data_IF_037858203017
#
_entry.id   IF_037858203017
#
_cell.length_a   1.000
_cell.length_b   1.000
_cell.length_c   1.000
_cell.angle_alpha   90.00
_cell.angle_beta   90.00
_cell.angle_gamma   90.00
#
_symmetry.space_group_name_H-M   'P 1'
#
loop_
_entity.id
_entity.type
_entity.pdbx_description
1 polymer ?
#
# COMPACT_ATOMS: atom_id res chain seq x y z
N UNK A 1 -50.16 -6.32 -9.01
CA UNK A 1 -48.68 -6.84 -9.83
C UNK A 1 -47.68 -7.18 -8.20
N UNK A 2 -47.24 -8.20 -8.20
CA UNK A 2 -46.37 -8.28 -6.79
C UNK A 2 -45.07 -8.48 -7.40
N UNK A 3 -44.16 -6.80 -7.39
CA UNK A 3 -43.00 -7.34 -7.94
C UNK A 3 -42.21 -8.27 -7.02
N UNK A 4 -41.76 -8.94 -8.21
CA UNK A 4 -40.51 -10.32 -7.33
C UNK A 4 -39.45 -9.32 -6.99
N UNK A 5 -38.89 -9.65 -5.55
CA UNK A 5 -36.99 -9.38 -5.49
C UNK A 5 -36.52 -9.66 -6.55
N UNK A 6 -35.71 -8.75 -6.85
CA UNK A 6 -34.59 -8.88 -7.60
C UNK A 6 -33.67 -9.52 -6.82
N UNK A 7 -33.40 -11.01 -6.73
CA UNK A 7 -32.16 -11.71 -6.40
C UNK A 7 -31.14 -10.90 -6.43
N UNK A 8 -30.26 -10.16 -5.59
CA UNK A 8 -29.00 -9.61 -5.65
C UNK A 8 -28.10 -10.47 -5.96
N UNK A 9 -27.36 -11.44 -6.81
CA UNK A 9 -26.28 -12.08 -6.87
C UNK A 9 -25.69 -12.41 -5.66
N UNK A 10 -25.05 -13.34 -5.44
CA UNK A 10 -24.28 -13.75 -3.82
C UNK A 10 -23.16 -14.50 -4.72
N UNK A 11 -21.69 -14.25 -4.29
CA UNK A 11 -20.88 -15.27 -4.85
C UNK A 11 -20.00 -15.48 -3.63
N UNK A 12 -19.25 -16.61 -3.42
CA UNK A 12 -18.48 -17.70 -2.72
C UNK A 12 -17.44 -18.04 -3.40
N UNK A 13 -16.27 -16.90 -2.92
CA UNK A 13 -15.31 -17.47 -3.93
C UNK A 13 -15.01 -17.25 -5.34
N UNK A 14 -13.84 -17.67 -5.96
CA UNK A 14 -13.95 -17.70 -7.70
C UNK A 14 -12.76 -18.57 -8.10
N UNK A 15 -13.09 -19.24 -9.00
CA UNK A 15 -11.33 -20.31 -9.06
C UNK A 15 -10.70 -19.83 -9.80
N UNK A 16 -8.80 -19.73 -9.18
CA UNK A 16 -8.07 -19.29 -9.63
C UNK A 16 -8.22 -19.80 -11.53
N UNK A 17 -6.96 -18.95 -12.18
CA UNK A 17 -7.35 -19.13 -13.62
C UNK A 17 -6.00 -20.02 -13.70
N UNK A 18 -6.07 -20.45 -14.95
CA UNK A 18 -4.81 -21.69 -15.60
C UNK A 18 -3.46 -20.96 -14.80
N UNK A 19 -3.31 -19.33 -15.19
CA UNK A 19 -2.08 -19.13 -15.11
C UNK A 19 -1.15 -18.94 -14.00
N UNK A 20 -2.62 -19.27 -13.08
CA UNK A 20 -2.34 -18.72 -11.18
C UNK A 20 -1.86 -19.93 -10.53
N UNK A 21 -1.12 -20.62 -9.67
CA UNK A 21 -1.20 -21.99 -9.24
C UNK A 21 -1.22 -21.33 -7.46
N UNK A 22 -2.64 -22.20 -6.83
CA UNK A 22 -2.92 -22.03 -5.83
C UNK A 22 -2.39 -22.60 -4.83
N UNK A 23 -1.75 -21.71 -3.64
CA UNK A 23 -1.07 -21.39 -2.62
C UNK A 23 -1.64 -23.42 -2.45
N UNK A 24 -2.32 -23.79 -1.95
CA UNK A 24 -2.27 -24.87 -1.19
C UNK A 24 -2.71 -26.09 -1.81
N UNK A 25 -2.48 -26.25 -3.65
CA UNK A 25 -2.78 -26.87 -4.03
C UNK A 25 -0.98 -28.03 -4.33
N UNK A 26 -1.19 -29.32 -4.33
CA UNK A 26 0.14 -29.78 -4.60
C UNK A 26 1.26 -29.28 -4.84
N UNK A 27 1.31 -28.55 -6.13
CA UNK A 27 2.19 -27.80 -7.06
C UNK A 27 2.61 -26.44 -6.03
N UNK A 28 1.01 -25.97 -5.47
CA UNK A 28 1.94 -24.71 -4.72
C UNK A 28 2.91 -24.76 -3.43
N UNK A 29 2.56 -25.98 -2.96
CA UNK A 29 3.11 -26.60 -2.01
C UNK A 29 4.59 -26.96 -2.15
N UNK A 30 4.54 -27.98 -3.66
CA UNK A 30 6.29 -28.14 -3.57
C UNK A 30 6.60 -26.58 -4.14
N UNK A 31 6.60 -25.73 -4.86
CA UNK A 31 7.00 -24.45 -5.11
C UNK A 31 7.53 -23.57 -3.92
N UNK A 32 6.79 -23.83 -2.88
CA UNK A 32 6.73 -23.10 -1.52
C UNK A 32 8.13 -23.94 -1.03
N UNK A 33 7.90 -25.33 -1.01
CA UNK A 33 9.52 -25.70 -0.12
C UNK A 33 10.06 -25.60 -0.68
N UNK A 34 10.72 -25.29 -2.48
CA UNK A 34 11.78 -24.77 -3.24
C UNK A 34 12.16 -24.00 -3.14
N UNK A 35 11.06 -22.60 -2.62
CA UNK A 35 11.73 -21.33 -2.78
C UNK A 35 12.11 -20.97 -1.17
N UNK A 36 11.12 -21.78 -0.11
CA UNK A 36 11.79 -21.91 1.12
C UNK A 36 13.48 -22.40 1.38
N UNK A 37 13.86 -23.24 0.86
CA UNK A 37 15.07 -24.02 0.64
C UNK A 37 16.11 -23.43 -0.34
N UNK A 38 15.55 -22.30 -1.16
CA UNK A 38 16.16 -20.91 -1.92
C UNK A 38 16.28 -20.05 -0.77
N UNK A 39 15.78 -20.00 0.25
CA UNK A 39 15.98 -18.57 0.96
C UNK A 39 15.26 -17.51 0.52
N UNK A 40 14.55 -17.65 -0.20
CA UNK A 40 13.42 -16.56 -0.79
C UNK A 40 12.09 -16.21 -0.19
N UNK A 41 11.87 -17.18 0.94
CA UNK A 41 10.74 -16.83 1.44
C UNK A 41 10.37 -15.76 2.74
N UNK A 42 11.74 -15.15 3.06
CA UNK A 42 11.55 -14.64 4.10
C UNK A 42 10.72 -13.74 4.72
N UNK A 43 9.60 -13.01 3.52
CA UNK A 43 8.82 -12.14 4.11
C UNK A 43 7.93 -12.93 3.85
N UNK A 44 7.47 -13.84 3.97
CA UNK A 44 6.26 -15.09 4.32
C UNK A 44 5.89 -14.93 5.63
N UNK A 45 6.93 -15.03 6.55
CA UNK A 45 6.57 -15.40 8.07
C UNK A 45 5.97 -14.02 8.76
N UNK A 46 6.60 -13.00 9.00
CA UNK A 46 5.75 -11.53 9.49
C UNK A 46 5.02 -11.69 8.54
N UNK A 47 4.64 -11.44 7.17
CA UNK A 47 3.29 -11.61 6.49
C UNK A 47 1.96 -12.36 7.19
N UNK A 48 2.52 -13.65 6.80
CA UNK A 48 1.50 -14.20 7.28
C UNK A 48 1.19 -14.46 9.04
N UNK A 49 1.78 -13.95 9.26
CA UNK A 49 1.65 -13.32 11.09
C UNK A 49 -0.18 -12.88 10.75
N UNK A 50 0.06 -11.55 9.80
CA UNK A 50 -0.54 -10.53 9.91
C UNK A 50 -1.42 -10.41 9.23
N UNK A 51 -2.17 -11.78 8.38
CA UNK A 51 -2.70 -11.96 6.92
C UNK A 51 -3.81 -11.14 7.01
N UNK A 52 -4.38 -10.36 6.17
CA UNK A 52 -5.79 -10.14 6.43
C UNK A 52 -6.94 -9.92 5.81
N UNK A 53 -8.39 -9.87 5.88
CA UNK A 53 -9.45 -9.87 4.96
C UNK A 53 -9.58 -8.39 4.79
N UNK A 54 -9.39 -8.13 3.76
CA UNK A 54 -9.89 -6.32 3.66
C UNK A 54 -10.84 -6.30 4.13
N UNK A 55 -11.69 -4.99 5.17
CA UNK A 55 -12.54 -5.49 5.38
C UNK A 55 -13.99 -4.73 4.75
N UNK A 56 -13.33 -3.90 3.58
CA UNK A 56 -14.77 -3.34 2.27
C UNK A 56 -14.07 -4.04 0.78
N UNK A 57 -14.63 -4.15 0.04
CA UNK A 57 -14.58 -4.78 -1.15
C UNK A 57 -13.09 -3.89 -1.82
N UNK A 58 -13.58 -2.39 -1.55
CA UNK A 58 -12.52 -1.51 -1.96
C UNK A 58 -10.84 -1.42 -0.86
N UNK A 59 -10.95 -1.83 -0.48
CA UNK A 59 -10.33 -1.61 0.98
C UNK A 59 -8.80 -2.28 0.47
N UNK A 60 -8.75 -2.70 -0.35
CA UNK A 60 -7.45 -4.16 -0.63
C UNK A 60 -6.08 -3.10 -0.64
N UNK A 61 -6.00 -1.90 -0.83
CA UNK A 61 -4.84 -0.68 -0.74
C UNK A 61 -4.78 -1.07 1.10
N UNK A 62 -6.06 -0.53 1.41
CA UNK A 62 -5.65 -0.26 2.95
C UNK A 62 -5.22 -1.88 3.87
N UNK A 63 -5.78 -3.01 3.39
CA UNK A 63 -5.91 -4.51 3.56
C UNK A 63 -4.65 -5.03 2.93
N UNK A 64 -3.63 -4.91 2.18
CA UNK A 64 -2.29 -4.93 2.13
C UNK A 64 -1.41 -3.85 2.84
N UNK A 65 -1.89 -2.65 3.28
CA UNK A 65 -1.01 -1.77 4.03
C UNK A 65 -0.95 -2.25 5.46
N UNK A 66 -2.36 -2.74 6.03
CA UNK A 66 -1.96 -2.78 7.16
C UNK A 66 -0.92 -4.09 7.62
N UNK A 67 -1.20 -5.20 7.00
CA UNK A 67 -0.49 -6.33 6.89
C UNK A 67 1.18 -5.89 6.81
N UNK A 68 1.56 -5.14 6.09
CA UNK A 68 2.49 -4.65 5.86
C UNK A 68 3.55 -4.21 7.01
N UNK A 69 2.54 -2.62 7.38
CA UNK A 69 3.04 -1.74 8.62
C UNK A 69 3.06 -2.47 9.61
N UNK A 70 2.06 -3.86 10.01
CA UNK A 70 2.47 -4.31 11.72
C UNK A 70 3.30 -5.24 11.59
N UNK A 71 3.71 -6.09 9.85
CA UNK A 71 4.80 -6.83 9.58
C UNK A 71 6.13 -6.40 10.05
N UNK A 72 5.85 -5.50 9.54
CA UNK A 72 7.72 -4.14 9.83
C UNK A 72 7.85 -4.13 11.49
N UNK A 73 6.55 -4.32 12.23
CA UNK A 73 6.70 -3.69 13.68
C UNK A 73 6.60 -2.37 13.67
N UNK A 74 5.84 -1.39 13.32
CA UNK A 74 6.07 -0.23 13.53
C UNK A 74 5.05 0.03 14.15
N UNK A 75 5.31 0.64 15.29
CA UNK A 75 4.14 1.58 16.50
C UNK A 75 3.35 2.21 15.81
N UNK A 76 2.11 1.99 15.55
CA UNK A 76 1.05 3.38 14.87
C UNK A 76 0.99 4.44 16.04
N UNK A 77 1.67 4.52 17.31
CA UNK A 77 1.78 5.82 18.15
C UNK A 77 0.40 6.21 18.74
N UNK A 78 -0.72 5.49 18.51
CA UNK A 78 -1.75 5.60 19.27
C UNK A 78 -3.15 4.12 19.21
N UNK A 79 -3.72 4.63 19.99
CA UNK A 79 -4.65 3.21 20.56
C UNK A 79 -5.47 2.80 19.88
N UNK A 80 -5.57 1.29 19.42
CA UNK A 80 -6.16 1.16 18.76
C UNK A 80 -7.71 0.25 19.14
N UNK A 81 -7.27 -0.60 20.23
CA UNK A 81 -8.75 -1.23 21.54
C UNK A 81 -8.36 -1.24 22.38
N UNK A 82 -8.97 -0.66 23.74
CA UNK A 82 -8.26 -0.60 24.99
C UNK A 82 -6.54 -0.12 25.35
N UNK A 83 -5.76 -0.49 26.01
CA UNK A 83 -4.08 -0.28 25.83
C UNK A 83 -3.66 -0.33 24.94
N UNK A 84 -4.18 -1.51 23.78
CA UNK A 84 -3.38 -1.78 22.82
C UNK A 84 -3.42 -0.48 21.36
N UNK A 85 -2.12 -0.98 21.19
CA UNK A 85 -1.85 -0.29 19.64
C UNK A 85 -1.46 -1.04 18.76
N UNK A 86 -2.26 -0.93 17.80
CA UNK A 86 -2.05 -1.85 16.35
C UNK A 86 -2.69 -1.36 15.03
N UNK A 87 -1.85 -1.70 13.98
CA UNK A 87 -2.49 -0.90 12.80
C UNK A 87 -3.99 -1.75 12.08
N UNK A 88 -4.92 -0.87 12.03
CA UNK A 88 -6.34 -1.70 11.37
C UNK A 88 -6.63 -0.43 10.25
N UNK A 89 -7.73 -0.95 9.06
CA UNK A 89 -8.19 -0.38 7.95
C UNK A 89 -8.12 1.16 8.76
N UNK A 90 -9.28 1.07 9.49
CA UNK A 90 -9.80 2.54 10.02
C UNK A 90 -9.05 3.38 10.35
N UNK A 91 -7.68 2.99 10.81
CA UNK A 91 -6.77 4.08 11.67
C UNK A 91 -6.00 4.66 9.92
N UNK A 92 -5.97 3.96 8.27
CA UNK A 92 -5.15 4.57 7.32
C UNK A 92 -5.83 5.63 6.75
N UNK A 93 -6.17 7.00 7.52
CA UNK A 93 -7.05 8.16 6.68
C UNK A 93 -6.86 9.35 6.85
N UNK A 94 -5.35 9.15 6.85
CA UNK A 94 -4.05 10.70 6.90
C UNK A 94 -4.31 11.37 5.34
N UNK A 95 -4.36 10.20 4.54
CA UNK A 95 -4.13 10.55 2.64
C UNK A 95 -5.37 10.54 1.98
N UNK A 96 -6.65 9.73 2.64
CA UNK A 96 -7.71 10.06 1.94
C UNK A 96 -8.75 10.04 3.12
N UNK A 97 -9.85 9.98 3.55
CA UNK A 97 -10.89 9.81 4.12
C UNK A 97 -11.58 8.17 3.83
N UNK A 98 -11.24 7.83 4.77
CA UNK A 98 -12.10 6.28 4.45
C UNK A 98 -13.66 5.94 4.26
N UNK A 99 -14.38 7.00 3.74
CA UNK A 99 -15.15 7.25 2.88
C UNK A 99 -15.10 7.19 1.50
N UNK A 100 -14.21 8.22 1.03
CA UNK A 100 -13.72 8.05 -0.24
C UNK A 100 -12.99 7.11 -0.84
N UNK A 101 -12.03 6.04 0.07
CA UNK A 101 -12.08 4.99 -0.08
C UNK A 101 -12.64 3.76 -0.52
N UNK A 102 -14.05 3.78 0.07
CA UNK A 102 -14.48 2.90 0.51
C UNK A 102 -15.73 3.17 -1.03
N UNK A 103 -15.69 4.14 -1.53
CA UNK A 103 -16.15 4.30 -3.15
C UNK A 103 -15.39 4.26 -3.81
N UNK A 104 -13.98 4.60 -4.05
CA UNK A 104 -12.99 4.65 -4.98
C UNK A 104 -11.73 4.02 -4.80
N UNK A 105 -11.86 3.56 -4.13
CA UNK A 105 -10.22 2.63 -3.53
C UNK A 105 -8.99 3.92 -3.69
N UNK A 106 -7.84 3.04 -3.48
CA UNK A 106 -6.69 3.81 -3.53
C UNK A 106 -5.66 4.14 -5.17
N UNK A 107 -5.00 4.77 -5.47
CA UNK A 107 -4.17 4.71 -6.28
C UNK A 107 -2.96 4.31 -5.68
N UNK A 108 -1.87 4.28 -6.28
CA UNK A 108 0.04 3.45 -5.86
C UNK A 108 0.59 4.69 -5.64
N UNK A 109 0.32 6.13 -5.74
CA UNK A 109 0.60 6.89 -4.43
C UNK A 109 0.11 7.14 -3.38
N UNK A 110 -1.21 6.92 -3.61
CA UNK A 110 -2.16 7.43 -1.79
C UNK A 110 -1.76 5.81 -1.32
N UNK A 111 -1.32 5.26 -1.78
CA UNK A 111 -0.89 3.81 -0.94
C UNK A 111 0.63 4.24 -0.21
N UNK A 112 1.30 4.77 -0.95
CA UNK A 112 2.69 4.93 -0.96
C UNK A 112 2.39 6.13 0.03
N UNK A 113 1.97 7.51 0.10
CA UNK A 113 1.48 8.39 1.21
C UNK A 113 1.00 7.95 2.45
N UNK A 114 0.22 7.08 2.30
CA UNK A 114 -0.28 6.41 3.88
C UNK A 114 0.63 5.26 4.47
N UNK A 115 1.44 4.83 3.97
CA UNK A 115 2.37 4.46 4.40
C UNK A 115 3.45 5.06 4.83
N UNK A 116 4.07 6.30 3.90
CA UNK A 116 4.59 7.29 4.78
C UNK A 116 4.37 8.00 5.90
N UNK A 117 3.22 8.19 5.80
CA UNK A 117 1.83 9.05 7.55
C UNK A 117 2.34 8.31 8.35
N UNK A 118 2.28 6.91 8.15
CA UNK A 118 2.59 5.84 9.30
C UNK A 118 3.65 5.21 9.79
N UNK A 119 5.00 6.12 9.83
CA UNK A 119 6.31 5.93 9.73
C UNK A 119 7.01 4.70 8.82
N UNK A 120 6.41 4.20 7.79
CA UNK A 120 7.59 4.21 6.80
C UNK A 120 7.84 4.42 5.60
N UNK A 121 9.16 4.04 5.49
CA UNK A 121 9.81 4.94 4.27
C UNK A 121 8.47 3.99 2.99
N UNK A 122 8.13 4.44 1.88
CA UNK A 122 7.85 3.80 0.53
C UNK A 122 8.07 4.94 -0.73
N UNK A 123 9.27 3.53 -1.43
CA UNK A 123 9.93 3.79 -2.58
C UNK A 123 8.69 3.16 -4.14
N UNK A 124 7.93 4.17 -4.72
CA UNK A 124 6.95 3.68 -6.16
C UNK A 124 8.17 3.67 -7.15
N UNK A 125 7.97 2.31 -8.06
CA UNK A 125 8.06 2.36 -9.24
C UNK A 125 6.79 1.97 -10.11
N UNK A 126 6.80 3.51 -10.95
CA UNK A 126 5.67 2.67 -11.79
C UNK A 126 6.04 1.89 -12.91
N UNK A 127 5.38 0.77 -13.31
CA UNK A 127 5.59 -0.33 -14.42
C UNK A 127 5.83 0.58 -16.02
N UNK A 128 4.88 1.62 -16.21
CA UNK A 128 5.51 2.79 -17.46
C UNK A 128 7.04 3.37 -17.82
N UNK A 129 7.52 3.64 -16.21
CA UNK A 129 9.00 3.48 -16.29
C UNK A 129 10.06 2.90 -15.71
N UNK A 130 9.32 1.45 -15.13
CA UNK A 130 10.36 0.38 -14.55
C UNK A 130 10.77 -0.87 -15.68
N UNK A 131 10.79 -1.50 -14.97
CA UNK A 131 10.90 -2.90 -16.19
C UNK A 131 10.86 -4.12 -15.32
N UNK A 132 10.46 -5.53 -15.90
CA UNK A 132 10.43 -6.58 -15.52
C UNK A 132 11.53 -7.20 -14.37
N UNK A 133 13.06 -6.62 -14.60
CA UNK A 133 14.21 -6.71 -14.15
C UNK A 133 13.96 -6.18 -12.85
N UNK A 134 13.45 -4.96 -12.87
CA UNK A 134 13.42 -4.36 -11.79
C UNK A 134 12.99 -4.42 -10.95
N UNK A 135 11.23 -5.13 -10.93
CA UNK A 135 10.19 -5.93 -10.26
C UNK A 135 11.33 -7.22 -9.60
N UNK A 136 11.91 -8.23 -10.13
CA UNK A 136 12.24 -9.36 -10.24
C UNK A 136 13.22 -8.81 -8.97
N UNK A 137 14.23 -7.65 -9.35
CA UNK A 137 15.46 -7.41 -8.09
C UNK A 137 14.52 -6.89 -6.97
N UNK A 138 13.83 -6.22 -6.92
CA UNK A 138 12.88 -5.47 -5.92
C UNK A 138 12.13 -6.77 -4.99
N UNK A 139 11.84 -7.68 -5.74
CA UNK A 139 10.68 -8.82 -5.37
C UNK A 139 12.15 -9.78 -4.45
N UNK A 140 13.40 -10.34 -5.30
CA UNK A 140 13.83 -10.86 -4.78
C UNK A 140 14.68 -10.43 -3.32
N UNK A 141 14.90 -9.37 -3.54
CA UNK A 141 15.52 -8.57 -2.27
C UNK A 141 14.47 -8.33 -1.06
N UNK A 142 13.64 -8.35 -1.08
CA UNK A 142 12.46 -8.38 -0.25
C UNK A 142 12.29 -9.61 0.43
N UNK A 143 12.26 -10.69 -0.66
CA UNK A 143 11.74 -11.88 -0.07
C UNK A 143 13.27 -12.61 0.54
N UNK A 144 14.42 -12.46 0.18
CA UNK A 144 15.67 -13.11 1.22
C UNK A 144 16.18 -12.31 2.24
N UNK A 145 15.60 -10.93 2.84
CA UNK A 145 15.70 -10.48 3.55
C UNK A 145 14.82 -10.97 4.84
N UNK A 146 15.06 -10.67 6.54
CA UNK A 146 14.52 -10.89 6.96
C UNK A 146 13.55 -9.30 7.66
N UNK A 147 12.23 -9.23 7.78
CA UNK A 147 11.87 -8.32 8.37
C UNK A 147 12.16 -6.76 8.19
N UNK A 148 13.17 -6.47 7.43
CA UNK A 148 13.54 -4.80 6.89
C UNK A 148 12.57 -4.30 6.08
N UNK A 149 12.10 -5.54 4.93
CA UNK A 149 11.59 -4.34 4.18
C UNK A 149 10.34 -5.50 3.34
N UNK A 150 9.47 -4.98 2.61
CA UNK A 150 8.54 -5.91 2.21
C UNK A 150 8.20 -5.38 0.54
N UNK A 151 7.60 -5.64 -0.81
CA UNK A 151 7.05 -5.36 -1.58
C UNK A 151 5.17 -5.13 -1.78
N UNK A 152 4.73 -4.25 -2.23
CA UNK A 152 3.27 -4.60 -2.53
C UNK A 152 3.38 -3.99 -3.96
N UNK A 153 2.95 -5.20 -4.36
CA UNK A 153 2.06 -4.84 -6.33
C UNK A 153 0.65 -4.07 -5.99
N UNK A 154 0.47 -3.32 -6.99
CA UNK A 154 -0.86 -3.01 -7.43
C UNK A 154 -1.00 -3.37 -8.78
N UNK A 155 -2.14 -4.16 -9.40
CA UNK A 155 -2.37 -4.65 -10.32
C UNK A 155 -3.17 -4.50 -11.12
N UNK A 156 -3.82 -4.51 -12.41
CA UNK A 156 -4.82 -5.06 -13.28
C UNK A 156 -5.20 -6.66 -13.15
N UNK A 157 -6.47 -7.23 -12.10
CA UNK A 157 -6.88 -8.26 -12.22
C UNK A 157 -7.26 -9.02 -13.93
N UNK A 158 -8.11 -8.20 -14.25
CA UNK A 158 -8.27 -8.60 -15.62
C UNK A 158 -6.89 -9.11 -16.54
N UNK A 159 -5.81 -8.27 -16.63
CA UNK A 159 -4.78 -8.40 -17.22
C UNK A 159 -4.15 -10.22 -16.78
N UNK A 160 -4.39 -10.63 -15.77
CA UNK A 160 -3.94 -11.85 -14.83
C UNK A 160 -5.36 -13.34 -15.16
N UNK A 161 -6.38 -12.71 -16.07
CA UNK A 161 -7.66 -13.25 -16.26
C UNK A 161 -8.53 -13.78 -14.91
N UNK A 162 -8.53 -12.42 -13.99
CA UNK A 162 -8.87 -12.76 -12.62
C UNK A 162 -10.15 -11.99 -12.68
N UNK A 163 -11.69 -12.01 -12.19
CA UNK A 163 -12.61 -11.18 -11.91
C UNK A 163 -12.05 -10.07 -10.94
N UNK A 164 -12.39 -8.65 -11.99
CA UNK A 164 -12.25 -7.56 -10.97
C UNK A 164 -11.42 -6.63 -11.58
N UNK A 165 -10.96 -5.28 -11.81
CA UNK A 165 -9.89 -4.34 -11.81
C UNK A 165 -8.84 -4.79 -10.87
N UNK A 166 -8.20 -3.15 -10.50
CA UNK A 166 -7.29 -2.92 -9.67
C UNK A 166 -7.38 -3.80 -8.57
N UNK A 167 -6.27 -4.30 -7.82
CA UNK A 167 -5.96 -4.88 -6.87
C UNK A 167 -4.31 -4.43 -6.00
N UNK A 168 -4.54 -4.50 -4.76
CA UNK A 168 -3.30 -4.20 -4.17
C UNK A 168 -3.10 -6.10 -3.45
N UNK A 169 -1.72 -6.33 -3.33
CA UNK A 169 -1.43 -7.44 -2.55
C UNK A 169 0.04 -7.31 -2.18
N UNK A 170 0.31 -7.94 -1.07
CA UNK A 170 1.46 -8.43 -0.59
C UNK A 170 2.45 -9.26 -1.05
N UNK A 171 3.69 -9.17 -1.89
CA UNK A 171 4.41 -10.57 -2.22
C UNK A 171 4.79 -10.95 -0.77
N UNK A 172 4.82 -12.65 -0.99
CA UNK A 172 5.29 -13.13 0.28
C UNK A 172 6.27 -13.84 0.08
N UNK A 173 6.56 -14.08 -1.24
CA UNK A 173 8.02 -14.76 -1.67
C UNK A 173 8.32 -15.11 -2.98
N UNK A 174 9.11 -15.68 -3.77
CA UNK A 174 9.64 -15.65 -4.80
C UNK A 174 9.87 -16.94 -5.14
N UNK A 175 10.04 -17.63 -6.48
CA UNK A 175 10.68 -18.96 -6.67
C UNK A 175 11.71 -18.16 -7.95
N UNK A 176 12.80 -18.33 -7.66
CA UNK A 176 13.57 -17.85 -8.83
C UNK A 176 14.15 -18.43 -10.20
N UNK A 177 13.70 -19.64 -10.10
CA UNK A 177 14.39 -20.62 -10.92
C UNK A 177 13.08 -20.54 -11.99
N UNK A 178 11.74 -21.04 -11.26
CA UNK A 178 10.74 -21.03 -12.06
C UNK A 178 9.69 -19.20 -12.25
N UNK A 179 10.64 -18.41 -11.74
CA UNK A 179 10.19 -17.00 -12.12
C UNK A 179 8.80 -16.34 -11.19
N UNK A 180 8.46 -17.06 -10.32
CA UNK A 180 7.18 -16.71 -9.53
C UNK A 180 7.24 -16.21 -8.71
N UNK A 181 6.21 -15.18 -8.35
CA UNK A 181 6.22 -14.60 -6.86
C UNK A 181 4.53 -15.08 -6.43
N UNK A 182 4.72 -15.03 -5.08
CA UNK A 182 3.87 -15.74 -4.08
C UNK A 182 2.74 -14.36 -3.85
N UNK A 183 1.57 -13.76 -4.31
CA UNK A 183 0.73 -13.15 -3.94
C UNK A 183 0.05 -13.62 -2.58
N UNK A 184 -0.09 -12.96 -1.38
CA UNK A 184 -0.85 -12.95 -0.38
C UNK A 184 -2.10 -12.30 -0.05
N UNK A 185 -3.53 -11.99 -1.56
CA UNK A 185 -4.35 -12.07 -1.80
C UNK A 185 -4.95 -11.14 -0.66
N UNK A 186 -5.38 -10.41 -0.11
CA UNK A 186 -6.73 -9.42 0.80
C UNK A 186 -7.84 -9.79 0.31
N UNK A 187 -8.36 -10.09 -0.55
CA UNK A 187 -9.49 -10.58 -1.22
C UNK A 187 -10.07 -11.85 -0.65
N UNK A 188 -9.51 -12.20 0.26
CA UNK A 188 -9.64 -13.40 0.67
C UNK A 188 -10.93 -14.81 0.58
N UNK A 189 -11.72 -13.62 0.42
CA UNK A 189 -13.31 -13.98 0.39
C UNK A 189 -13.65 -14.71 -1.18
N UNK A 190 -12.55 -14.32 -2.01
CA UNK A 190 -12.55 -14.38 -3.57
C UNK A 190 -11.46 -15.21 -4.07
N UNK A 191 -9.84 -14.78 -3.81
CA UNK A 191 -8.71 -15.76 -3.96
C UNK A 191 -8.27 -16.61 -2.90
N UNK A 192 -7.52 -17.21 -3.07
CA UNK A 192 -6.18 -17.55 -2.12
C UNK A 192 -5.07 -17.28 -2.33
N UNK A 193 -4.07 -16.89 -1.30
CA UNK A 193 -2.83 -16.58 -1.69
C UNK A 193 -2.21 -17.91 -2.99
N UNK A 194 -1.46 -17.49 -3.79
CA UNK A 194 -1.64 -17.91 -5.14
C UNK A 194 0.31 -17.66 -6.31
N UNK A 195 0.64 -18.41 -6.63
CA UNK A 195 2.02 -17.95 -7.18
C UNK A 195 0.97 -17.78 -8.56
N UNK A 196 2.45 -16.71 -8.98
CA UNK A 196 2.06 -15.71 -10.32
C UNK A 196 3.27 -15.99 -10.74
N UNK A 197 3.59 -16.02 -12.39
CA UNK A 197 4.87 -15.54 -13.06
C UNK A 197 4.90 -14.13 -12.93
N UNK A 198 6.04 -14.35 -12.77
CA UNK A 198 6.61 -12.76 -12.33
C UNK A 198 6.41 -11.93 -14.14
N UNK A 199 6.56 -12.21 -14.90
CA UNK A 199 6.61 -11.36 -16.64
C UNK A 199 4.80 -11.07 -16.58
N UNK A 200 4.13 -12.11 -15.77
CA UNK A 200 2.89 -12.26 -16.16
C UNK A 200 2.59 -10.97 -15.13
N UNK A 201 2.56 -10.88 -13.84
CA UNK A 201 2.52 -10.13 -13.11
C UNK A 201 2.81 -8.24 -13.38
N UNK A 202 3.77 -8.62 -14.16
CA UNK A 202 4.52 -7.18 -14.81
C UNK A 202 3.68 -7.01 -15.98
N UNK A 203 3.38 -7.07 -16.67
CA UNK A 203 2.12 -7.15 -17.53
C UNK A 203 1.03 -6.37 -17.11
N UNK A 204 0.40 -7.36 -16.00
CA UNK A 204 -0.97 -6.66 -15.10
C UNK A 204 -0.54 -5.30 -14.34
N UNK A 205 0.70 -4.91 -14.31
CA UNK A 205 1.17 -3.68 -13.85
C UNK A 205 1.04 -2.51 -14.65
N UNK A 206 1.21 -2.68 -15.73
CA UNK A 206 1.23 -1.91 -17.09
C UNK A 206 -0.13 -1.09 -17.47
N UNK A 207 -1.81 -1.93 -17.91
CA UNK A 207 -2.49 -0.73 -17.62
C UNK A 207 -2.34 0.40 -17.23
N UNK A 208 -3.23 1.55 -17.46
CA UNK A 208 -3.16 2.65 -17.22
C UNK A 208 -4.69 2.80 -15.98
N UNK A 209 -4.14 2.61 -14.89
CA UNK A 209 -5.62 2.86 -13.67
C UNK A 209 -6.28 4.35 -14.16
N UNK A 210 -7.41 4.45 -14.74
CA UNK A 210 -8.16 5.41 -15.07
C UNK A 210 -8.09 6.59 -13.59
N UNK A 211 -7.98 6.62 -12.43
CA UNK A 211 -8.33 7.44 -11.43
C UNK A 211 -7.04 8.06 -11.20
N UNK A 212 -5.85 7.67 -11.49
CA UNK A 212 -4.42 8.52 -11.63
C UNK A 212 -3.94 8.95 -13.09
N UNK A 213 -4.02 8.01 -14.09
CA UNK A 213 -4.07 8.84 -15.20
C UNK A 213 -2.37 7.98 -15.64
N UNK A 214 -2.24 6.87 -14.86
CA UNK A 214 -0.57 6.26 -14.65
C UNK A 214 -0.74 4.89 -14.78
N UNK A 215 0.31 4.34 -15.19
CA UNK A 215 0.46 3.12 -14.88
C UNK A 215 0.66 2.19 -13.32
N UNK A 216 0.02 1.34 -13.26
CA UNK A 216 0.46 0.66 -11.98
C UNK A 216 1.66 0.30 -11.76
N UNK A 217 2.04 -0.87 -10.85
CA UNK A 217 3.36 -1.08 -10.49
C UNK A 217 3.90 -1.02 -9.49
N UNK A 218 4.90 -1.40 -8.37
CA UNK A 218 5.16 -1.56 -6.90
C UNK A 218 5.33 -1.05 -6.07
N UNK A 219 5.72 -1.20 -4.67
CA UNK A 219 5.80 -0.04 -3.96
C UNK A 219 7.09 -1.20 -2.84
N UNK A 220 8.09 -0.66 -2.88
CA UNK A 220 8.97 -1.09 -2.15
C UNK A 220 8.78 0.15 -0.61
N UNK A 221 8.25 -0.89 0.81
CA UNK A 221 8.42 -0.41 1.62
C UNK A 221 9.23 -0.62 2.89
N UNK A 222 9.31 0.12 3.80
CA UNK A 222 11.14 -0.46 4.97
C UNK A 222 10.79 0.53 5.88
N UNK A 223 11.08 -0.17 7.06
CA UNK A 223 10.36 0.27 8.64
C UNK A 223 11.77 1.56 8.34
N UNK A 224 11.13 2.69 8.87
CA UNK A 224 12.15 3.99 8.88
C UNK A 224 12.01 4.17 10.27
N UNK A 225 13.39 3.71 11.32
CA UNK A 225 13.06 3.65 12.85
C UNK A 225 13.05 5.31 13.76
N UNK A 226 13.45 6.20 12.56
CA UNK A 226 13.46 7.45 12.62
C UNK A 226 11.65 8.39 13.17
N UNK A 227 10.86 8.17 11.94
CA UNK A 227 10.02 8.94 11.62
C UNK A 227 8.63 8.37 12.16
N UNK A 228 8.40 9.06 13.09
CA UNK A 228 7.21 8.89 14.47
C UNK A 228 5.66 9.14 12.69
N UNK A 229 4.84 8.20 13.00
CA UNK A 229 3.51 8.34 12.26
C UNK A 229 2.89 9.86 12.99
N UNK A 230 2.11 10.32 12.17
CA UNK A 230 1.41 11.46 11.46
C UNK A 230 0.42 11.87 12.90
N UNK A 231 -0.08 10.77 13.24
CA UNK A 231 -1.03 10.48 14.59
C UNK A 231 -0.11 10.58 15.76
N UNK A 232 1.45 10.34 15.58
CA UNK A 232 1.83 10.80 16.31
C UNK A 232 2.63 11.74 16.94
N UNK A 233 2.93 12.87 16.40
CA UNK A 233 3.17 14.26 15.51
C UNK A 233 2.76 14.59 16.81
N UNK A 234 1.81 14.80 17.33
CA UNK A 234 1.24 16.13 18.42
C UNK A 234 2.18 15.64 19.68
N UNK A 235 2.83 14.70 19.54
CA UNK A 235 3.69 14.40 21.14
C UNK A 235 5.62 14.19 20.62
N UNK A 236 5.32 14.62 19.30
CA UNK A 236 6.67 14.35 18.87
C UNK A 236 7.61 16.28 19.20
N UNK A 237 9.07 15.21 19.21
CA UNK A 237 9.73 16.90 19.15
C UNK A 237 9.81 17.49 17.37
N UNK A 238 10.52 18.81 17.45
CA UNK A 238 10.69 19.73 15.96
C UNK A 238 11.90 18.88 15.47
N UNK A 239 12.41 18.12 15.92
CA UNK A 239 13.36 17.41 15.22
C UNK A 239 12.80 15.93 14.32
N UNK A 240 11.87 15.59 15.05
CA UNK A 240 10.91 14.58 14.10
C UNK A 240 9.87 15.02 13.22
N UNK A 241 9.44 15.92 13.61
CA UNK A 241 8.39 17.04 12.56
C UNK A 241 9.31 17.22 11.38
N UNK A 242 10.21 17.81 11.62
CA UNK A 242 11.17 18.63 10.22
C UNK A 242 11.62 17.22 9.79
N UNK A 243 12.21 16.06 10.07
CA UNK A 243 12.37 14.87 9.48
C UNK A 243 11.34 14.06 8.25
N UNK A 244 10.25 14.21 8.87
CA UNK A 244 8.79 13.94 8.73
C UNK A 244 8.19 14.88 7.45
N UNK A 245 8.41 16.26 7.35
CA UNK A 245 8.15 17.38 6.15
C UNK A 245 9.15 17.38 5.01
N UNK A 246 10.76 17.21 5.52
CA UNK A 246 11.25 17.18 4.43
C UNK A 246 11.44 15.84 3.83
N UNK A 247 11.59 14.80 3.91
CA UNK A 247 11.27 13.44 3.13
C UNK A 247 9.35 13.25 2.22
N UNK A 248 8.88 14.33 2.56
CA UNK A 248 7.69 14.07 1.40
C UNK A 248 7.90 14.81 0.20
N UNK A 249 7.39 13.88 -0.95
CA UNK A 249 8.20 13.90 -2.26
C UNK A 249 7.13 14.93 -3.09
N UNK A 250 7.63 15.38 -4.15
CA UNK A 250 6.18 16.36 -4.70
C UNK A 250 5.04 15.76 -5.08
N UNK A 251 4.83 14.13 -5.07
CA UNK A 251 3.34 13.77 -4.92
C UNK A 251 2.86 13.27 -3.49
N UNK A 252 3.28 13.59 -2.75
CA UNK A 252 3.23 13.07 -1.35
C UNK A 252 2.76 14.76 -0.55
N UNK A 253 3.48 16.04 -1.14
CA UNK A 253 2.89 17.28 -1.11
C UNK A 253 1.74 17.41 -1.78
N UNK A 254 1.61 16.60 -2.64
CA UNK A 254 0.20 17.27 -3.74
C UNK A 254 -1.35 16.64 -3.12
N UNK A 255 -1.10 15.20 -2.50
CA UNK A 255 -2.00 14.28 -1.37
C UNK A 255 -2.06 15.08 -0.18
N UNK A 256 -0.96 15.20 0.96
CA UNK A 256 -1.24 15.86 1.99
C UNK A 256 -1.47 17.70 1.74
N UNK A 257 -1.05 18.03 1.01
CA UNK A 257 -1.95 19.56 0.88
C UNK A 257 -3.23 19.49 0.45
N UNK A 258 -3.62 18.04 -0.73
CA UNK A 258 -5.39 18.38 -0.31
C UNK A 258 -5.87 17.55 0.70
N UNK A 259 -4.90 17.23 1.66
CA UNK A 259 -5.48 16.62 2.78
C UNK A 259 -5.79 17.45 3.60
N UNK A 260 -4.73 18.71 3.82
CA UNK A 260 -4.95 19.94 4.39
C UNK A 260 -5.76 21.11 4.18
N UNK A 261 -6.04 20.51 3.34
CA UNK A 261 -7.07 21.19 2.54
C UNK A 261 -8.92 20.80 2.60
N UNK A 262 -8.85 19.78 2.63
CA UNK A 262 -10.17 19.14 2.72
C UNK A 262 -10.70 18.44 4.60
N UNK A 263 -9.28 18.66 4.96
CA UNK A 263 -9.74 18.83 6.60
C UNK A 263 -10.18 17.10 7.01
N UNK A 264 -8.86 16.20 5.87
CA UNK A 264 -8.80 14.40 6.64
C UNK A 264 -9.01 14.51 8.04
N UNK A 265 -9.81 13.35 8.60
CA UNK A 265 -9.67 13.04 10.06
C UNK A 265 -8.63 12.93 10.55
N UNK A 266 -7.43 12.53 10.49
CA UNK A 266 -6.31 12.40 10.91
C UNK A 266 -5.15 13.23 10.92
N UNK A 267 -5.45 14.60 9.94
CA UNK A 267 -4.93 16.15 9.85
C UNK A 267 -4.72 16.90 11.09
N UNK A 268 -6.05 16.71 11.68
CA UNK A 268 -6.14 18.26 12.63
C UNK A 268 -5.27 18.60 13.70
N UNK A 269 -4.89 17.70 14.19
CA UNK A 269 -3.52 17.55 15.01
C UNK A 269 -2.51 17.94 14.91
N UNK A 270 -1.62 17.46 13.18
CA UNK A 270 -1.00 18.09 12.46
C UNK A 270 -0.75 19.70 12.37
N UNK A 271 -2.42 19.97 11.51
CA UNK A 271 -2.63 21.36 11.27
C UNK A 271 -2.38 22.48 12.92
N UNK A 272 -3.25 21.84 14.17
CA UNK A 272 -2.60 22.86 15.55
C UNK A 272 -1.49 22.72 15.55
N UNK A 273 -0.25 21.95 15.34
CA UNK A 273 0.94 21.89 15.88
C UNK A 273 2.07 23.10 14.60
N UNK A 274 0.97 22.39 13.27
CA UNK A 274 1.54 23.36 12.26
C UNK A 274 1.34 25.07 12.22
N UNK A 275 0.66 25.39 13.38
CA UNK A 275 -0.25 26.50 13.48
C UNK A 275 0.82 27.30 14.85
N UNK A 276 1.27 26.99 15.67
CA UNK A 276 2.09 27.26 16.84
C UNK A 276 3.00 28.09 16.07
N UNK A 277 2.88 29.11 17.46
CA UNK A 277 3.63 30.57 16.75
C UNK A 277 5.19 30.16 17.22
N UNK A 278 5.67 29.29 18.12
CA UNK A 278 7.02 28.87 17.95
C UNK A 278 7.38 27.77 17.39
N UNK A 279 7.40 27.66 15.90
CA UNK A 279 7.65 26.70 15.15
C UNK A 279 9.57 27.45 14.94
N UNK A 280 10.18 26.18 14.88
CA UNK A 280 11.34 26.29 13.97
C UNK A 280 11.74 26.83 12.99
N UNK A 281 12.56 27.34 12.64
CA UNK A 281 12.69 28.58 11.22
C UNK A 281 13.10 27.37 10.23
N UNK A 282 13.88 25.91 10.59
CA UNK A 282 13.51 24.76 9.28
C UNK A 282 12.39 24.41 9.41
N UNK A 283 11.47 23.80 9.98
CA UNK A 283 10.14 23.53 9.83
C UNK A 283 9.61 24.78 9.03
N UNK A 284 9.34 26.17 9.31
CA UNK A 284 8.85 26.95 8.71
C UNK A 284 9.59 26.80 7.03
N UNK A 285 10.69 26.60 6.71
CA UNK A 285 11.01 26.46 5.29
C UNK A 285 10.63 25.35 4.34
N UNK A 286 10.62 24.28 5.13
CA UNK A 286 9.79 23.23 4.81
C UNK A 286 8.37 23.26 4.39
N UNK A 287 7.32 24.19 5.07
CA UNK A 287 6.42 24.39 5.23
C UNK A 287 5.82 25.60 3.96
N UNK A 288 6.95 26.01 3.37
CA UNK A 288 6.82 27.20 2.62
C UNK A 288 7.31 26.72 1.39
N UNK A 289 8.05 25.79 1.55
CA UNK A 289 8.42 24.58 0.16
C UNK A 289 7.44 23.84 -0.24
N UNK A 290 6.47 23.20 0.74
CA UNK A 290 5.34 22.43 0.43
C UNK A 290 4.09 23.12 -0.19
N UNK A 291 3.99 24.33 -0.27
CA UNK A 291 3.06 25.36 -0.48
C UNK A 291 3.15 25.70 -1.21
N UNK A 292 4.24 26.07 -1.46
CA UNK A 292 4.99 26.49 -2.99
C UNK A 292 4.80 25.25 -4.09
N UNK A 293 5.12 24.79 -3.60
CA UNK A 293 4.63 23.01 -5.00
C UNK A 293 3.33 22.86 -5.26
N UNK A 294 2.41 22.92 -3.97
CA UNK A 294 0.85 22.54 -4.11
C UNK A 294 0.53 23.65 -5.21
N UNK A 295 0.97 24.96 -4.85
CA UNK A 295 -0.13 25.75 -5.56
C UNK A 295 0.50 26.05 -7.06
N UNK A 296 1.96 25.43 -7.41
CA UNK A 296 2.68 24.95 -8.66
C UNK A 296 1.86 23.97 -9.55
N UNK A 297 1.05 23.34 -8.44
CA UNK A 297 0.32 22.16 -9.20
C UNK A 297 -0.94 22.30 -9.37
N UNK A 298 -1.23 22.66 -8.58
CA UNK A 298 -2.79 23.25 -8.67
C UNK A 298 -3.17 24.58 -10.20
N UNK A 299 -2.12 25.38 -10.43
CA UNK A 299 -2.03 25.79 -11.75
C UNK A 299 -1.81 25.59 -13.34
N UNK A 300 -2.06 23.58 -13.45
CA UNK A 300 -1.71 23.22 -14.03
C UNK A 300 -2.99 22.63 -14.58
N UNK A 301 -3.52 22.91 -16.09
CA UNK A 301 -4.50 22.70 -16.32
C UNK A 301 -4.63 21.44 -16.47
N UNK A 302 -6.00 20.53 -16.25
CA UNK A 302 -6.49 19.28 -16.31
C UNK A 302 -5.68 18.53 -17.78
N UNK A 303 -5.24 17.21 -17.56
CA UNK A 303 -4.81 17.08 -19.07
C UNK A 303 -5.83 16.86 -20.02
N UNK A 304 -5.79 17.11 -20.74
CA UNK A 304 -6.16 16.95 -22.25
C UNK A 304 -6.86 15.45 -22.28
#
# INVERSE_FOLDING_TARGET
>A
MHRVPSVMPSYHKRPLPPGCIAFSSEEGRAVFREALALGTMESFFPLVEQFHTQAEPAFCGLGTLVMVLNALEIDPGRAWKGPWRWFSEEQLDCCRSLDDVARDGITLTQLACLARCNGARADVSFAETSSLEALRAAVREATSRAKDDHVVVAYDRQTLDQTGSGHFSPVGGMHPDRDLALLLDVARFKYPPHWVPLEALHRAMLPVDPTSGRSRGFVTIRREHAVAPVAALHEADWAEVERFLRDLDGTDVLVLTGCLREGVSSTPPLLELLRRPDLPETVRQHLARLRAQATALDARPPPL
#
